data_IF_301898374409
#
_entry.id   IF_301898374409
#
_cell.length_a   1.000
_cell.length_b   1.000
_cell.length_c   1.000
_cell.angle_alpha   90.00
_cell.angle_beta   90.00
_cell.angle_gamma   90.00
#
_symmetry.space_group_name_H-M   'P 1'
#
loop_
_entity.id
_entity.type
_entity.pdbx_description
1 polymer ?
#
# COMPACT_ATOMS: atom_id res chain seq x y z
N UNK A 1 15.17 -4.43 14.30
CA UNK A 1 14.37 -3.61 14.29
C UNK A 1 13.34 -3.54 15.71
N UNK A 2 13.00 -3.51 16.64
CA UNK A 2 12.47 -3.96 18.28
C UNK A 2 11.22 -3.72 18.20
N UNK A 3 10.44 -4.64 17.94
CA UNK A 3 9.00 -4.50 18.08
C UNK A 3 8.46 -3.48 19.27
N UNK A 4 7.90 -2.33 18.50
CA UNK A 4 6.92 -2.03 19.84
C UNK A 4 5.96 -2.93 20.73
N UNK A 5 6.01 -3.21 22.10
CA UNK A 5 5.51 -4.26 23.36
C UNK A 5 4.37 -4.49 22.69
N UNK A 6 4.73 -6.00 22.32
CA UNK A 6 2.58 -6.07 21.49
C UNK A 6 2.57 -6.41 20.14
N UNK A 7 3.14 -5.68 19.58
CA UNK A 7 3.11 -5.98 18.13
C UNK A 7 4.31 -6.81 17.57
N UNK A 8 4.56 -8.62 17.32
CA UNK A 8 5.33 -9.36 16.68
C UNK A 8 5.63 -9.55 15.72
N UNK A 9 5.40 -8.75 14.59
CA UNK A 9 5.61 -8.41 13.18
C UNK A 9 5.67 -6.84 12.80
N UNK A 10 6.98 -7.05 11.82
CA UNK A 10 7.33 -6.25 11.43
C UNK A 10 6.33 -5.51 10.21
N UNK A 11 6.51 -4.25 10.28
CA UNK A 11 5.49 -3.04 9.93
C UNK A 11 6.47 -2.41 8.55
N UNK A 12 5.42 -2.47 7.63
CA UNK A 12 6.35 -1.61 6.02
C UNK A 12 5.91 -0.88 5.37
N UNK A 13 6.12 0.45 5.08
CA UNK A 13 5.15 1.17 4.20
C UNK A 13 6.69 1.91 3.40
N UNK A 14 5.73 2.27 1.99
CA UNK A 14 6.46 2.84 1.33
C UNK A 14 5.21 4.02 0.60
N UNK A 15 5.78 4.87 -0.56
CA UNK A 15 5.06 5.90 -1.47
C UNK A 15 5.29 5.91 -2.38
N UNK A 16 4.20 5.81 -3.79
CA UNK A 16 4.39 5.52 -4.64
C UNK A 16 3.39 6.76 -5.52
N UNK A 17 3.79 7.06 -6.71
CA UNK A 17 2.65 7.73 -7.70
C UNK A 17 1.26 6.86 -7.84
N UNK A 18 0.43 7.55 -7.66
CA UNK A 18 -1.04 6.77 -8.36
C UNK A 18 -1.33 6.76 -9.49
N UNK A 19 -2.44 6.08 -9.97
CA UNK A 19 -1.91 5.99 -11.83
C UNK A 19 -3.39 5.05 -11.89
N UNK A 20 -3.85 4.62 -13.30
CA UNK A 20 -5.01 4.00 -13.87
C UNK A 20 -5.11 2.79 -12.74
N UNK A 21 -6.44 2.14 -12.70
CA UNK A 21 -6.97 0.88 -12.18
C UNK A 21 -5.96 -0.46 -12.92
N UNK A 22 -4.82 -1.01 -12.11
CA UNK A 22 -4.24 -1.97 -12.46
C UNK A 22 -3.72 -2.04 -11.24
N UNK A 23 -2.27 -2.97 -11.63
CA UNK A 23 -0.81 -3.26 -10.60
C UNK A 23 -0.24 -1.95 -10.58
N UNK A 24 0.79 -2.41 -9.19
CA UNK A 24 1.44 -0.51 -8.89
C UNK A 24 2.61 -1.44 -8.16
N UNK A 25 3.59 -1.02 -8.50
CA UNK A 25 4.81 -1.17 -8.07
C UNK A 25 5.52 -0.88 -6.96
N UNK A 26 5.31 -1.64 -5.48
CA UNK A 26 5.42 -1.11 -4.45
C UNK A 26 7.23 -1.52 -4.19
N UNK A 27 7.45 -0.41 -3.50
CA UNK A 27 9.36 -0.69 -3.18
C UNK A 27 9.19 -1.39 -1.34
N UNK A 28 9.94 -2.20 -1.49
CA UNK A 28 10.23 -2.54 0.07
C UNK A 28 10.21 -3.92 0.40
N UNK A 29 10.27 -5.05 -0.76
CA UNK A 29 10.46 -6.20 -0.17
C UNK A 29 8.71 -6.84 -0.03
N UNK A 30 7.16 -6.10 -0.43
CA UNK A 30 6.26 -6.86 -0.45
C UNK A 30 6.04 -8.43 -0.61
N UNK A 31 5.77 -9.14 -0.33
CA UNK A 31 5.17 -10.50 -0.55
C UNK A 31 4.02 -10.84 -1.30
N UNK A 32 4.02 -11.71 -1.67
CA UNK A 32 2.39 -11.78 -1.84
C UNK A 32 1.50 -12.63 -0.65
N UNK A 33 2.33 -13.19 0.28
CA UNK A 33 1.86 -13.65 1.76
C UNK A 33 2.03 -12.46 3.30
N UNK A 34 1.99 -11.82 2.62
CA UNK A 34 2.31 -10.45 3.49
C UNK A 34 0.74 -10.22 3.95
N UNK A 35 0.25 -8.88 4.97
CA UNK A 35 -0.92 -8.70 5.15
C UNK A 35 -1.18 -7.20 4.66
N UNK A 36 -1.74 -6.74 3.66
CA UNK A 36 -2.10 -5.48 3.56
C UNK A 36 -2.72 -4.70 4.69
N UNK A 37 -2.45 -3.36 5.29
CA UNK A 37 -2.93 -2.63 6.16
C UNK A 37 -3.56 -1.71 6.24
N UNK A 38 -2.97 -1.01 5.36
CA UNK A 38 -3.73 0.18 4.26
C UNK A 38 -3.12 0.68 3.15
N UNK A 39 -3.82 1.69 2.61
CA UNK A 39 -3.62 2.08 0.95
C UNK A 39 -4.37 3.61 1.16
N UNK A 40 -3.37 4.58 1.63
CA UNK A 40 -3.94 6.21 1.43
C UNK A 40 -3.36 6.69 0.21
N UNK A 41 -4.56 7.05 -0.33
CA UNK A 41 -4.72 7.62 -1.82
C UNK A 41 -4.42 9.30 -1.19
N UNK A 42 -3.43 10.09 -1.54
CA UNK A 42 -2.78 11.24 -1.28
C UNK A 42 -3.19 11.95 -2.45
N UNK A 43 -4.33 13.37 -2.15
CA UNK A 43 -4.04 14.05 -3.24
C UNK A 43 -3.54 15.53 -2.91
N UNK A 44 -2.60 16.06 -3.78
CA UNK A 44 -1.95 17.07 -3.34
C UNK A 44 -2.82 18.32 -3.16
N UNK A 45 -2.58 19.51 -2.72
CA UNK A 45 -3.34 20.28 -2.09
C UNK A 45 -2.95 21.38 -1.08
N UNK A 46 -3.98 22.00 -0.62
CA UNK A 46 -2.94 22.86 0.39
C UNK A 46 -4.62 23.28 1.25
N UNK A 47 -5.34 22.48 2.42
CA UNK A 47 -4.44 20.89 2.61
C UNK A 47 -4.31 19.83 2.48
N UNK A 48 -3.34 19.36 1.86
CA UNK A 48 -3.63 17.39 1.15
C UNK A 48 -4.48 16.56 1.88
N UNK A 49 -5.78 15.96 1.15
CA UNK A 49 -6.51 15.09 1.20
C UNK A 49 -5.75 14.21 1.39
N UNK A 50 -5.88 13.01 2.45
CA UNK A 50 -6.28 11.69 2.05
C UNK A 50 -7.31 10.81 2.37
N UNK A 51 -7.66 10.01 1.49
CA UNK A 51 -8.71 8.80 1.07
C UNK A 51 -8.20 7.10 1.43
N UNK A 52 -8.44 6.76 2.63
CA UNK A 52 -8.38 5.32 2.88
C UNK A 52 -8.73 4.06 1.73
N UNK A 53 -8.25 3.35 0.96
CA UNK A 53 -8.95 2.53 -0.08
C UNK A 53 -8.36 1.00 0.12
N UNK A 54 -7.83 0.77 1.21
CA UNK A 54 -7.58 -0.35 1.10
C UNK A 54 -8.38 -1.74 1.00
N UNK A 55 -9.61 -1.27 1.21
CA UNK A 55 -10.89 -2.17 0.65
C UNK A 55 -10.64 -2.31 -0.82
N UNK A 56 -10.34 -1.23 -1.71
CA UNK A 56 -10.60 -1.63 -3.49
C UNK A 56 -9.09 -2.11 -3.81
N UNK A 57 -8.00 -2.78 -3.31
CA UNK A 57 -6.77 -2.94 -3.27
C UNK A 57 -6.56 -4.42 -2.96
N UNK A 58 -5.24 -4.90 -3.32
CA UNK A 58 -5.06 -6.11 -2.36
C UNK A 58 -3.70 -6.71 -3.12
N UNK A 59 -2.67 -7.36 -2.81
CA UNK A 59 -1.39 -7.81 -2.60
C UNK A 59 -1.83 -8.64 -3.95
N UNK A 60 -0.61 -8.44 -5.37
CA UNK A 60 -1.05 -8.68 -6.46
C UNK A 60 -0.78 -10.57 -5.98
N UNK A 61 -1.69 -11.20 -6.35
CA UNK A 61 -1.43 -12.85 -6.63
C UNK A 61 -0.12 -13.22 -7.79
N UNK A 62 0.98 -13.83 -6.21
CA UNK A 62 1.83 -14.49 -7.01
C UNK A 62 3.15 -13.42 -7.37
N UNK A 63 2.35 -11.88 -6.78
CA UNK A 63 3.95 -11.24 -7.29
C UNK A 63 4.00 -10.29 -6.56
N UNK A 64 6.10 -10.57 -6.27
CA UNK A 64 6.20 -9.71 -4.88
C UNK A 64 6.20 -8.11 -5.62
N UNK A 65 6.54 -7.59 -4.66
CA UNK A 65 6.34 -5.88 -4.65
C UNK A 65 5.21 -5.19 -5.67
N UNK A 66 3.89 -5.75 -5.54
CA UNK A 66 2.97 -5.31 -6.39
C UNK A 66 1.51 -5.31 -5.70
N UNK A 67 1.03 -4.09 -5.64
CA UNK A 67 -0.69 -4.29 -5.48
C UNK A 67 -1.42 -3.82 -6.49
N UNK A 68 -2.76 -4.25 -6.84
CA UNK A 68 -3.84 -4.42 -7.51
C UNK A 68 -4.88 -3.38 -7.38
N UNK A 69 -5.27 -2.62 -7.68
CA UNK A 69 -6.87 -2.39 -8.08
C UNK A 69 -7.68 -2.46 -9.09
N UNK A 70 -9.10 -3.08 -8.77
CA UNK A 70 -9.85 -3.08 -9.47
C UNK A 70 -11.06 -1.92 -10.29
N UNK A 71 -10.97 -0.96 -9.13
CA UNK A 71 -12.29 0.15 -9.72
C UNK A 71 -11.87 1.46 -9.75
N UNK A 72 -10.63 1.98 -8.87
CA UNK A 72 -10.73 3.41 -9.06
C UNK A 72 -9.28 3.84 -9.75
N UNK A 73 -9.51 4.99 -10.34
CA UNK A 73 -8.16 5.73 -11.17
C UNK A 73 -7.15 6.85 -9.67
N UNK A 74 -6.23 6.83 -9.67
CA UNK A 74 -5.59 7.24 -8.34
C UNK A 74 -4.72 8.56 -9.28
N UNK A 75 -4.58 8.27 -10.28
CA UNK A 75 -3.83 9.38 -11.23
C UNK A 75 -3.56 11.05 -10.86
N UNK A 76 -2.37 11.27 -10.57
CA UNK A 76 -2.39 12.50 -10.03
C UNK A 76 -2.57 12.90 -8.81
N UNK A 77 -2.22 11.68 -7.76
CA UNK A 77 -2.11 11.55 -6.33
C UNK A 77 -0.92 10.80 -6.23
N UNK A 78 -0.35 10.13 -4.62
CA UNK A 78 0.11 9.44 -4.32
C UNK A 78 -0.69 7.81 -3.89
N UNK A 79 0.06 7.18 -3.51
CA UNK A 79 -0.31 5.55 -2.75
C UNK A 79 0.48 5.59 -1.70
N UNK A 80 0.03 5.93 0.03
CA UNK A 80 0.95 5.32 0.83
C UNK A 80 0.40 4.30 1.16
N UNK A 81 1.60 2.85 0.87
CA UNK A 81 0.82 1.23 1.12
C UNK A 81 1.39 1.09 2.68
N UNK A 82 0.97 0.36 3.49
CA UNK A 82 1.33 -0.18 4.32
C UNK A 82 1.16 -1.41 4.72
N UNK A 83 2.26 -2.42 5.14
CA UNK A 83 2.06 -3.64 4.95
C UNK A 83 2.64 -4.49 6.44
N UNK A 84 1.67 -5.81 6.53
CA UNK A 84 2.75 -6.45 8.04
C UNK A 84 3.81 -7.89 7.13
N UNK A 85 4.74 -7.74 7.47
CA UNK A 85 5.53 -8.60 6.64
C UNK A 85 4.75 -10.21 7.56
N UNK A 86 4.49 -11.31 6.70
CA UNK A 86 4.44 -12.91 7.07
C UNK A 86 5.92 -13.63 7.28
N UNK A 87 6.18 -13.37 7.98
CA UNK A 87 7.67 -14.61 8.45
C UNK A 87 7.25 -15.83 7.46
#
# INVERSE_FOLDING_TARGET
>A
MPTISGFSKAIQSAIIPGGPVGAFNVPGDLQPSDTLLSVLHITDGNPATAVERKSEFSITAGKANSVTNTTTVTTGGFLYVTWVRND
#
